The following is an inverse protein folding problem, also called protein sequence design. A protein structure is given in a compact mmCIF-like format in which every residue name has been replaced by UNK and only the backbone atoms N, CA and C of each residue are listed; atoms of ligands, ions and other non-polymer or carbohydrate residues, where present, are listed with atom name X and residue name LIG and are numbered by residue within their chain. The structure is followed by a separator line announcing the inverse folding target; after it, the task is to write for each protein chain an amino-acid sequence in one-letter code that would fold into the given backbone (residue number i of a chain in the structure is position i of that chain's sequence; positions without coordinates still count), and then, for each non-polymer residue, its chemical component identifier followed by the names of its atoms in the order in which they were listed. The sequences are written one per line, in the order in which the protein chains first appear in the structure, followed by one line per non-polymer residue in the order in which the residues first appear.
data_IF_635627442170
#
_entry.id   IF_635627442170
#
_cell.length_a   1.000
_cell.length_b   1.000
_cell.length_c   1.000
_cell.angle_alpha   90.00
_cell.angle_beta   90.00
_cell.angle_gamma   90.00
#
_symmetry.space_group_name_H-M   'P 1'
#
loop_
_entity.id
_entity.type
_entity.pdbx_description
1 polymer ?
#
# COMPACT_ATOMS: atom_id res chain seq x y z
N UNK A 1 -21.48 -13.01 -45.20
CA UNK A 1 -20.90 -11.74 -44.21
C UNK A 1 -19.32 -12.05 -43.87
N UNK A 2 -18.75 -10.97 -44.28
CA UNK A 2 -17.20 -10.41 -43.70
C UNK A 2 -17.24 -11.35 -42.35
N UNK A 3 -16.23 -12.31 -42.67
CA UNK A 3 -15.93 -13.36 -41.94
C UNK A 3 -15.75 -12.77 -40.55
N UNK A 4 -15.26 -11.71 -40.06
CA UNK A 4 -14.80 -10.94 -38.87
C UNK A 4 -15.76 -9.92 -38.15
N UNK A 5 -16.83 -9.65 -38.79
CA UNK A 5 -17.79 -9.07 -37.95
C UNK A 5 -18.49 -10.29 -37.35
N UNK A 6 -18.41 -9.90 -35.49
CA UNK A 6 -19.07 -10.78 -34.57
C UNK A 6 -20.15 -10.05 -34.22
N UNK A 7 -21.48 -10.50 -34.31
CA UNK A 7 -22.73 -9.84 -33.21
C UNK A 7 -22.23 -10.22 -32.25
N UNK A 8 -22.50 -8.83 -30.72
CA UNK A 8 -22.48 -9.10 -29.43
C UNK A 8 -23.56 -8.71 -29.04
N UNK A 9 -24.80 -8.45 -29.22
CA UNK A 9 -26.54 -8.11 -29.25
C UNK A 9 -27.24 -7.30 -29.42
N UNK A 10 -28.21 -6.64 -29.19
CA UNK A 10 -29.06 -5.67 -29.55
C UNK A 10 -28.80 -4.71 -29.20
N UNK A 11 -28.92 -3.58 -29.98
CA UNK A 11 -28.04 -2.29 -30.10
C UNK A 11 -29.08 -1.71 -28.88
N UNK A 12 -30.23 -1.85 -28.58
CA UNK A 12 -31.32 -1.26 -27.39
C UNK A 12 -31.11 -2.10 -26.46
N UNK A 13 -31.11 -2.89 -26.28
CA UNK A 13 -29.89 -3.55 -24.61
C UNK A 13 -29.01 -2.95 -24.36
N UNK A 14 -27.93 -3.17 -25.12
CA UNK A 14 -26.53 -2.89 -24.92
C UNK A 14 -26.26 -1.30 -24.88
N UNK A 15 -27.25 -0.42 -25.24
CA UNK A 15 -27.37 0.82 -25.17
C UNK A 15 -27.61 1.32 -23.58
N UNK A 16 -28.19 0.45 -22.74
CA UNK A 16 -28.64 0.50 -21.69
C UNK A 16 -27.16 1.52 -20.66
N UNK A 17 -26.53 0.93 -20.98
CA UNK A 17 -25.29 0.66 -19.59
C UNK A 17 -24.16 1.71 -20.63
N UNK A 18 -23.36 2.76 -19.82
CA UNK A 18 -22.37 3.38 -19.90
C UNK A 18 -21.30 2.70 -20.29
N UNK A 19 -20.72 1.36 -19.83
CA UNK A 19 -19.59 0.50 -20.04
C UNK A 19 -20.44 -1.28 -19.43
N UNK A 20 -19.73 -1.88 -20.23
CA UNK A 20 -20.15 -3.37 -19.76
C UNK A 20 -18.93 -4.07 -20.41
N UNK A 21 -18.66 -5.29 -19.88
CA UNK A 21 -17.67 -6.74 -20.36
C UNK A 21 -19.20 -7.53 -21.43
N UNK A 22 -17.81 -7.65 -23.03
CA UNK A 22 -18.92 -8.40 -23.80
C UNK A 22 -18.05 -9.04 -24.00
N UNK A 23 -18.36 -10.39 -24.90
CA UNK A 23 -17.43 -11.01 -25.82
C UNK A 23 -18.04 -11.47 -27.03
N UNK A 24 -16.59 -10.64 -27.80
CA UNK A 24 -16.68 -11.13 -29.57
C UNK A 24 -16.08 -11.80 -30.18
N UNK A 25 -16.43 -13.19 -30.01
CA UNK A 25 -15.54 -14.43 -30.32
C UNK A 25 -15.17 -15.08 -29.03
N UNK A 26 -13.46 -14.97 -29.27
CA UNK A 26 -12.60 -15.17 -28.53
C UNK A 26 -11.96 -14.26 -27.22
N UNK A 27 -12.62 -12.65 -28.26
CA UNK A 27 -12.00 -11.70 -27.06
C UNK A 27 -13.06 -11.21 -26.12
N UNK A 28 -12.54 -11.21 -25.23
CA UNK A 28 -13.52 -10.42 -24.25
C UNK A 28 -12.92 -8.67 -24.91
N UNK A 29 -13.85 -7.92 -24.68
CA UNK A 29 -13.87 -6.54 -24.85
C UNK A 29 -15.17 -5.46 -24.15
N UNK A 30 -14.76 -4.67 -23.46
CA UNK A 30 -14.62 -3.28 -23.31
C UNK A 30 -15.57 -2.57 -23.98
N UNK A 31 -17.53 -2.93 -24.15
CA UNK A 31 -18.21 -2.00 -24.96
C UNK A 31 -18.55 -1.03 -24.13
N UNK A 32 -18.61 0.32 -24.63
CA UNK A 32 -19.05 1.63 -23.97
C UNK A 32 -20.10 1.83 -25.21
N UNK A 33 -21.16 2.41 -24.44
CA UNK A 33 -22.26 3.45 -24.98
C UNK A 33 -21.93 4.86 -24.53
N UNK A 34 -22.14 5.86 -25.58
CA UNK A 34 -21.87 7.65 -24.85
C UNK A 34 -22.25 8.38 -26.25
N UNK A 35 -23.43 9.51 -25.91
CA UNK A 35 -23.61 10.64 -26.82
C UNK A 35 -24.00 9.52 -28.47
N UNK A 36 -24.75 8.48 -28.50
CA UNK A 36 -25.47 8.19 -29.46
C UNK A 36 -24.11 6.78 -30.18
N UNK A 37 -23.03 6.75 -29.78
CA UNK A 37 -22.45 6.03 -30.13
C UNK A 37 -21.13 4.78 -29.87
N UNK A 38 -21.25 3.27 -30.22
CA UNK A 38 -21.02 2.06 -29.64
C UNK A 38 -19.54 2.76 -29.66
N UNK A 39 -18.32 1.92 -28.40
CA UNK A 39 -17.02 1.81 -29.00
C UNK A 39 -16.90 0.62 -28.08
N UNK A 40 -15.84 0.29 -28.42
CA UNK A 40 -15.83 -1.43 -28.33
C UNK A 40 -13.46 -1.31 -27.55
N UNK A 41 -12.98 -1.72 -27.23
CA UNK A 41 -11.54 -1.59 -26.62
C UNK A 41 -11.49 -2.93 -26.23
N UNK A 42 -10.24 -3.52 -25.80
CA UNK A 42 -9.79 -5.35 -25.66
C UNK A 42 -9.95 -5.00 -24.05
N UNK A 43 -10.49 -6.03 -23.30
CA UNK A 43 -11.72 -5.49 -22.04
C UNK A 43 -10.11 -5.72 -20.73
N UNK A 44 -9.02 -6.07 -20.73
CA UNK A 44 -7.94 -6.05 -20.18
C UNK A 44 -6.82 -4.73 -20.69
N UNK A 45 -6.87 -4.07 -19.33
CA UNK A 45 -6.27 -2.36 -18.77
C UNK A 45 -4.80 -3.33 -19.27
N UNK A 46 -3.55 -2.26 -19.77
CA UNK A 46 -2.44 -2.15 -19.61
C UNK A 46 -1.79 -2.32 -18.58
N UNK A 47 -1.87 -1.64 -17.49
CA UNK A 47 -1.48 -1.40 -16.63
C UNK A 47 -1.17 -2.99 -15.82
N UNK A 48 -2.15 -3.94 -15.27
CA UNK A 48 -1.85 -5.01 -14.63
C UNK A 48 -2.98 -5.99 -14.86
N UNK A 49 -3.68 -5.31 -16.16
CA UNK A 49 -4.71 -6.29 -16.83
C UNK A 49 -6.44 -6.35 -16.10
N UNK A 50 -6.72 -5.40 -15.40
CA UNK A 50 -7.97 -4.79 -15.03
C UNK A 50 -9.01 -4.83 -16.20
N UNK A 51 -10.33 -5.38 -15.60
CA UNK A 51 -11.30 -5.47 -16.76
C UNK A 51 -11.74 -4.40 -16.94
N UNK A 52 -11.58 -3.43 -17.93
CA UNK A 52 -12.26 -1.86 -18.55
C UNK A 52 -13.26 -1.82 -18.56
N UNK A 53 -14.28 -3.35 -18.98
CA UNK A 53 -15.87 -3.73 -18.68
C UNK A 53 -16.68 -3.35 -17.56
N UNK A 54 -15.58 -3.72 -16.50
CA UNK A 54 -16.37 -3.50 -15.21
C UNK A 54 -16.19 -2.56 -14.32
N UNK A 55 -15.37 -0.94 -15.21
CA UNK A 55 -15.08 0.05 -15.00
C UNK A 55 -16.05 1.12 -14.93
N UNK A 56 -15.59 2.27 -15.12
CA UNK A 56 -16.45 4.05 -15.54
C UNK A 56 -16.02 4.36 -16.72
N UNK A 57 -16.51 4.98 -17.08
CA UNK A 57 -16.45 6.21 -18.26
C UNK A 57 -16.51 7.74 -17.75
N UNK A 58 -15.51 8.11 -17.85
CA UNK A 58 -15.04 9.35 -17.60
C UNK A 58 -14.98 10.50 -18.72
N UNK A 59 -16.08 11.23 -19.18
CA UNK A 59 -15.55 11.57 -20.12
C UNK A 59 -15.38 10.46 -21.70
N UNK A 60 -14.75 10.40 -22.83
CA UNK A 60 -14.94 9.47 -23.75
C UNK A 60 -13.68 8.46 -23.23
N UNK A 61 -13.24 8.74 -21.93
CA UNK A 61 -12.10 7.23 -21.15
C UNK A 61 -12.79 6.28 -20.58
N UNK A 62 -12.24 5.11 -21.01
CA UNK A 62 -12.61 4.19 -19.89
C UNK A 62 -11.54 3.49 -18.52
N UNK A 63 -12.37 4.01 -17.27
CA UNK A 63 -11.76 3.92 -16.48
C UNK A 63 -11.30 2.69 -15.66
N UNK A 64 -10.43 1.95 -15.75
CA UNK A 64 -10.12 0.94 -14.85
C UNK A 64 -10.63 0.79 -13.74
N UNK A 65 -10.84 -0.28 -13.27
CA UNK A 65 -11.98 -0.57 -11.69
C UNK A 65 -10.67 -0.78 -10.79
N UNK A 66 -9.74 -0.81 -10.86
CA UNK A 66 -8.48 -1.10 -10.21
C UNK A 66 -7.32 -0.06 -10.36
N UNK A 67 -7.16 0.61 -11.13
CA UNK A 67 -6.07 1.47 -10.43
C UNK A 67 -6.28 2.61 -11.38
N UNK A 68 -7.85 2.96 -11.72
CA UNK A 68 -8.27 4.03 -12.67
C UNK A 68 -7.28 4.75 -13.98
N UNK A 69 -6.50 3.91 -14.19
CA UNK A 69 -5.59 3.98 -15.49
C UNK A 69 -6.97 3.92 -16.94
N UNK A 70 -6.62 5.33 -17.34
CA UNK A 70 -7.43 5.48 -18.61
C UNK A 70 -6.90 5.13 -20.09
N UNK A 71 -8.14 4.21 -20.73
CA UNK A 71 -7.95 4.57 -21.87
C UNK A 71 -9.30 5.16 -22.57
N UNK A 72 -9.12 6.36 -23.94
CA UNK A 72 -10.07 6.23 -24.91
C UNK A 72 -10.77 5.19 -25.62
N UNK A 73 -11.84 5.56 -24.80
CA UNK A 73 -13.31 4.29 -25.59
C UNK A 73 -13.60 3.94 -26.97
N UNK A 74 -12.55 4.57 -28.02
CA UNK A 74 -12.81 4.20 -29.17
C UNK A 74 -11.47 3.90 -29.87
N UNK A 75 -10.17 4.62 -29.57
CA UNK A 75 -9.17 4.42 -30.31
C UNK A 75 -8.42 3.36 -29.15
N UNK A 76 -8.44 3.18 -28.09
CA UNK A 76 -8.09 2.77 -27.58
C UNK A 76 -6.79 3.35 -26.57
N UNK A 77 -6.26 4.11 -26.95
CA UNK A 77 -4.91 5.46 -26.74
C UNK A 77 -5.18 5.97 -25.04
N UNK A 78 -4.20 6.06 -24.70
CA UNK A 78 -4.07 6.56 -23.13
C UNK A 78 -4.74 7.79 -23.25
N UNK A 79 -4.71 8.31 -21.67
CA UNK A 79 -5.20 9.41 -21.81
C UNK A 79 -4.07 10.77 -22.01
N UNK A 80 -4.27 12.18 -22.21
CA UNK A 80 -3.28 13.17 -22.51
C UNK A 80 -2.32 13.09 -21.50
N UNK A 81 -0.99 12.95 -22.55
CA UNK A 81 -0.14 12.66 -21.81
C UNK A 81 0.67 11.54 -21.59
N UNK A 82 -0.38 10.42 -22.04
CA UNK A 82 0.09 9.06 -21.85
C UNK A 82 -0.49 7.73 -22.93
N UNK A 83 -0.53 8.54 -24.18
CA UNK A 83 -1.31 8.55 -25.70
C UNK A 83 -0.06 7.37 -25.99
N UNK A 84 1.21 6.74 -25.50
CA UNK A 84 2.47 6.11 -26.06
C UNK A 84 1.68 5.21 -25.63
N UNK A 85 0.98 4.21 -24.12
CA UNK A 85 0.51 3.24 -23.72
C UNK A 85 -1.19 3.47 -24.84
N UNK A 86 -1.23 2.01 -25.00
CA UNK A 86 -2.84 1.84 -26.40
C UNK A 86 -2.77 0.02 -26.18
N UNK A 87 -3.90 0.18 -25.72
CA UNK A 87 -5.24 -1.09 -25.44
C UNK A 87 -5.76 -0.99 -27.30
N UNK A 88 -5.42 -2.63 -27.49
CA UNK A 88 -6.44 -2.65 -29.07
C UNK A 88 -8.01 -2.03 -28.89
N UNK A 89 -8.39 -1.12 -29.90
CA UNK A 89 -9.70 -1.09 -30.38
C UNK A 89 -10.21 -1.37 -31.49
N UNK A 90 -11.39 -2.11 -31.39
CA UNK A 90 -12.04 -3.02 -32.41
C UNK A 90 -12.89 -2.05 -33.05
N UNK A 91 -13.19 -1.51 -34.91
CA UNK A 91 -14.22 -0.87 -35.66
C UNK A 91 -15.34 -1.74 -34.54
N UNK A 92 -16.61 -0.59 -34.67
CA UNK A 92 -17.97 -1.16 -34.50
C UNK A 92 -19.21 -0.24 -35.15
N UNK A 93 -19.69 -1.63 -35.50
CA UNK A 93 -21.12 -0.75 -36.53
C UNK A 93 -22.37 -1.31 -35.69
N UNK A 94 -23.72 -0.90 -36.05
CA UNK A 94 -24.97 -1.41 -36.07
C UNK A 94 -25.70 -1.46 -37.11
N UNK A 95 -26.05 -2.43 -37.29
CA UNK A 95 -26.96 -2.97 -38.49
C UNK A 95 -27.96 -4.12 -38.06
N UNK A 96 -29.42 -3.89 -38.84
CA UNK A 96 -30.37 -4.25 -38.53
C UNK A 96 -30.89 -4.25 -36.83
N UNK A 97 -30.50 -3.22 -36.22
CA UNK A 97 -30.32 -3.00 -34.64
C UNK A 97 -29.30 -3.98 -33.93
N UNK A 98 -28.35 -4.63 -34.34
CA UNK A 98 -27.44 -5.44 -33.83
C UNK A 98 -25.98 -4.69 -34.12
N UNK A 99 -25.47 -4.79 -32.86
CA UNK A 99 -24.10 -4.44 -32.55
C UNK A 99 -23.07 -5.31 -33.66
N UNK A 100 -22.40 -5.29 -34.26
CA UNK A 100 -21.21 -6.03 -34.53
C UNK A 100 -20.05 -5.33 -34.60
N UNK A 101 -18.83 -6.15 -34.14
CA UNK A 101 -17.85 -5.72 -33.50
C UNK A 101 -16.63 -7.04 -34.71
N UNK A 102 -15.94 -5.86 -35.20
CA UNK A 102 -14.85 -6.43 -35.89
C UNK A 102 -13.71 -7.02 -35.63
N UNK A 103 -13.44 -8.06 -35.20
CA UNK A 103 -12.13 -8.37 -34.56
C UNK A 103 -11.00 -8.43 -34.82
N UNK A 104 -10.72 -8.65 -36.32
CA UNK A 104 -9.50 -8.91 -36.91
C UNK A 104 -9.08 -7.58 -37.47
N UNK A 105 -9.86 -6.41 -37.01
CA UNK A 105 -9.38 -4.97 -37.52
C UNK A 105 -8.82 -4.55 -36.21
N UNK A 106 -8.70 -5.19 -35.41
CA UNK A 106 -7.83 -4.91 -34.09
C UNK A 106 -6.53 -3.88 -34.10
N UNK A 107 -6.67 -2.54 -33.25
CA UNK A 107 -5.20 -2.37 -33.59
C UNK A 107 -4.28 -2.73 -32.53
N UNK A 108 -3.09 -2.29 -32.63
CA UNK A 108 -2.14 -3.41 -32.34
C UNK A 108 -1.97 -2.81 -30.72
N UNK A 109 -1.42 -3.63 -29.68
CA UNK A 109 -1.38 -3.56 -27.89
C UNK A 109 -0.25 -2.43 -28.04
N UNK A 110 0.49 -1.17 -27.43
CA UNK A 110 1.43 -0.91 -26.71
C UNK A 110 1.18 -0.95 -25.56
N UNK A 111 2.29 -1.22 -24.46
CA UNK A 111 2.77 -0.59 -23.38
C UNK A 111 2.97 0.82 -23.43
N UNK A 112 3.11 1.70 -22.72
CA UNK A 112 3.80 2.82 -22.52
C UNK A 112 5.06 2.74 -21.62
N UNK A 113 6.25 2.65 -22.34
CA UNK A 113 7.57 3.14 -20.75
C UNK A 113 7.63 4.06 -20.16
N UNK A 114 7.45 3.22 -19.14
CA UNK A 114 7.52 4.18 -18.10
C UNK A 114 8.70 3.94 -17.17
N UNK A 115 9.53 4.85 -16.51
CA UNK A 115 10.80 4.31 -15.46
C UNK A 115 10.07 3.56 -14.13
N UNK A 116 10.77 1.97 -14.09
CA UNK A 116 10.55 1.85 -13.23
C UNK A 116 10.26 2.38 -11.79
N UNK A 117 9.80 2.31 -10.65
CA UNK A 117 8.84 3.31 -9.46
C UNK A 117 10.49 2.55 -8.61
N UNK A 118 11.29 3.74 -7.96
CA UNK A 118 12.38 3.33 -7.25
C UNK A 118 12.39 2.18 -6.34
N UNK A 119 11.22 1.88 -5.75
CA UNK A 119 11.03 1.61 -4.75
C UNK A 119 10.97 -0.17 -4.95
N UNK A 120 10.64 -0.13 -6.33
CA UNK A 120 10.97 -1.46 -7.39
C UNK A 120 11.90 -2.33 -7.25
N UNK A 121 13.64 -2.04 -6.96
CA UNK A 121 14.86 -2.18 -7.29
C UNK A 121 14.64 -3.56 -6.32
N UNK A 122 15.71 -4.52 -6.33
CA UNK A 122 16.16 -5.27 -5.63
C UNK A 122 16.61 -4.72 -4.10
N UNK A 123 15.50 -5.97 -3.04
CA UNK A 123 16.46 -5.38 -2.10
C UNK A 123 16.93 -6.08 -1.01
N UNK A 124 18.40 -5.05 -1.31
CA UNK A 124 19.86 -5.59 -1.32
C UNK A 124 20.32 -4.63 -0.18
N UNK A 125 20.68 -5.43 1.04
CA UNK A 125 21.58 -4.10 2.04
C UNK A 125 22.52 -4.02 1.55
N UNK A 126 22.74 -2.90 1.72
CA UNK A 126 24.31 -2.27 1.54
C UNK A 126 25.15 -2.29 2.98
N UNK A 127 26.66 -2.07 2.50
CA UNK A 127 27.78 -2.44 3.85
C UNK A 127 27.35 -1.25 4.12
N UNK A 128 28.10 -1.12 5.42
CA UNK A 128 27.98 -0.23 6.65
C UNK A 128 27.57 -0.82 7.60
N UNK A 129 27.71 0.19 9.04
CA UNK A 129 26.57 -0.31 10.42
C UNK A 129 25.43 -0.47 9.92
N UNK A 130 24.91 -1.28 11.48
CA UNK A 130 24.04 -1.33 11.01
C UNK A 130 22.63 -0.09 11.41
N UNK A 131 21.64 -0.77 10.41
CA UNK A 131 20.46 0.68 10.41
C UNK A 131 19.19 0.57 11.43
N UNK A 132 19.10 1.58 12.31
CA UNK A 132 17.54 1.52 13.06
C UNK A 132 16.39 2.51 12.30
N UNK A 133 15.52 2.06 11.85
CA UNK A 133 14.42 2.92 11.48
C UNK A 133 13.27 3.07 12.80
N UNK A 134 13.31 4.33 13.46
CA UNK A 134 12.12 4.13 14.05
C UNK A 134 10.72 5.06 13.80
N UNK A 135 9.59 4.09 13.49
CA UNK A 135 8.25 4.64 12.86
C UNK A 135 7.71 5.11 14.51
N UNK A 136 6.92 6.87 14.44
CA UNK A 136 6.53 7.16 15.49
C UNK A 136 4.82 7.38 14.72
N UNK A 137 3.73 6.40 15.23
CA UNK A 137 2.56 6.44 14.93
C UNK A 137 1.44 6.91 15.82
N UNK A 138 1.96 8.50 16.77
CA UNK A 138 1.05 8.63 17.66
C UNK A 138 0.30 9.77 16.39
N UNK A 139 -1.05 10.11 16.03
CA UNK A 139 -1.66 11.16 15.67
C UNK A 139 -2.32 12.62 16.19
N UNK A 140 -1.06 12.88 17.32
CA UNK A 140 -1.08 14.27 17.84
C UNK A 140 -0.55 14.88 16.96
N UNK A 141 -1.46 16.27 16.88
CA UNK A 141 -0.94 17.42 16.03
C UNK A 141 0.35 17.62 16.67
N UNK A 142 1.15 17.92 15.17
CA UNK A 142 2.55 18.50 14.86
C UNK A 142 2.66 20.08 15.09
N UNK A 143 1.89 20.45 14.50
CA UNK A 143 1.23 21.76 14.95
C UNK A 143 1.36 22.82 16.15
N UNK A 144 0.67 21.92 17.24
CA UNK A 144 0.71 22.02 18.82
C UNK A 144 1.33 20.65 19.52
N UNK A 145 2.31 20.42 19.24
CA UNK A 145 3.21 19.59 20.06
C UNK A 145 2.70 19.18 21.18
N UNK A 146 2.81 18.07 22.08
CA UNK A 146 2.25 17.55 23.36
C UNK A 146 3.27 16.78 23.94
N UNK A 147 3.60 16.31 24.89
CA UNK A 147 4.36 14.94 25.68
C UNK A 147 3.91 13.87 24.61
N UNK A 148 4.60 12.69 24.34
CA UNK A 148 3.85 12.01 23.75
C UNK A 148 4.91 10.58 24.45
N UNK A 149 4.73 10.19 25.42
CA UNK A 149 5.12 8.91 26.12
C UNK A 149 6.10 7.88 24.79
N UNK A 150 5.10 7.22 24.13
CA UNK A 150 5.59 6.61 22.98
C UNK A 150 6.74 7.70 22.46
N UNK A 151 6.98 8.44 21.88
CA UNK A 151 7.78 8.96 21.03
C UNK A 151 8.99 9.16 21.89
N UNK A 152 8.81 9.56 23.04
CA UNK A 152 9.79 9.54 24.26
C UNK A 152 10.72 8.49 23.88
N UNK A 153 10.04 7.59 24.01
CA UNK A 153 10.78 6.01 24.60
C UNK A 153 11.43 5.43 23.28
N UNK A 154 11.00 5.76 22.15
CA UNK A 154 11.09 6.09 21.06
C UNK A 154 12.53 7.00 20.38
N UNK A 155 12.25 8.19 21.19
CA UNK A 155 13.63 9.20 20.73
C UNK A 155 14.79 8.34 21.65
N UNK A 156 14.21 7.88 23.04
CA UNK A 156 15.30 7.10 23.89
C UNK A 156 15.69 5.81 23.17
N UNK A 157 15.16 4.95 22.66
CA UNK A 157 15.49 3.51 21.80
C UNK A 157 16.89 4.50 20.64
N UNK A 158 16.29 5.39 19.78
CA UNK A 158 17.20 5.82 18.70
C UNK A 158 18.49 6.48 19.61
N UNK A 159 18.59 7.15 19.86
CA UNK A 159 19.97 7.73 21.04
C UNK A 159 20.36 6.86 21.54
N UNK A 160 20.14 5.76 21.32
CA UNK A 160 21.23 4.69 22.31
C UNK A 160 21.54 3.72 21.18
N UNK A 161 20.79 3.57 19.96
CA UNK A 161 21.20 2.69 18.72
C UNK A 161 22.12 3.68 18.28
N UNK A 162 22.23 4.61 18.04
CA UNK A 162 23.46 6.18 17.96
C UNK A 162 24.61 6.04 18.09
N UNK A 163 24.33 6.11 20.10
CA UNK A 163 25.46 6.13 20.56
C UNK A 163 26.38 4.36 20.21
N UNK A 164 25.96 3.44 20.24
CA UNK A 164 26.19 2.39 19.94
C UNK A 164 26.78 1.73 18.77
N UNK A 165 27.17 3.17 17.63
CA UNK A 165 27.23 3.08 16.23
C UNK A 165 26.61 2.37 15.11
N UNK A 166 24.93 2.99 15.41
CA UNK A 166 24.10 2.18 14.22
C UNK A 166 23.92 3.94 13.32
N UNK A 167 23.33 3.52 12.41
CA UNK A 167 22.67 4.28 11.63
C UNK A 167 20.99 4.62 12.52
N UNK A 168 20.75 5.40 12.19
CA UNK A 168 19.38 6.16 13.11
C UNK A 168 18.47 6.85 12.31
N UNK A 169 17.06 6.79 11.58
CA UNK A 169 16.07 7.76 11.40
C UNK A 169 15.02 7.05 12.09
N UNK A 170 14.40 8.41 11.85
CA UNK A 170 12.77 8.69 12.39
C UNK A 170 12.21 9.27 11.77
N UNK A 171 10.93 8.23 11.43
CA UNK A 171 9.73 8.16 10.65
C UNK A 171 8.19 9.05 11.81
N UNK A 172 7.99 10.00 11.48
CA UNK A 172 6.90 10.07 11.56
C UNK A 172 5.36 10.53 11.71
N UNK A 173 4.45 9.36 11.26
CA UNK A 173 3.48 9.14 10.71
C UNK A 173 2.72 10.53 10.72
N UNK A 174 2.51 11.44 11.63
CA UNK A 174 1.64 12.34 11.26
C UNK A 174 2.76 13.30 11.10
N UNK A 175 3.96 13.35 10.55
CA UNK A 175 4.42 14.54 9.25
C UNK A 175 4.02 14.27 7.79
N UNK A 176 3.50 12.94 7.93
CA UNK A 176 3.46 12.50 5.94
C UNK A 176 1.69 12.70 5.46
N UNK A 177 2.16 12.98 4.40
CA UNK A 177 1.09 12.76 4.05
C UNK A 177 0.31 11.61 3.00
N UNK A 178 -0.22 10.45 3.65
CA UNK A 178 -0.04 9.58 2.93
C UNK A 178 -1.58 9.00 2.97
N UNK A 179 -2.11 8.30 1.77
CA UNK A 179 -3.08 7.84 1.83
C UNK A 179 -3.88 6.21 2.11
N UNK A 180 -5.33 6.37 2.57
CA UNK A 180 -5.60 5.17 3.29
C UNK A 180 -5.71 4.13 2.36
N UNK A 181 -5.64 2.64 2.27
CA UNK A 181 -5.41 1.41 1.57
C UNK A 181 -7.48 1.95 0.95
N UNK A 182 -7.38 1.78 -0.84
CA UNK A 182 -8.24 1.18 -0.81
C UNK A 182 -8.68 -0.06 -1.58
N UNK A 183 -8.21 -1.35 -0.93
CA UNK A 183 -8.63 -2.32 -0.84
C UNK A 183 -8.01 -3.25 -2.25
N UNK A 184 -7.44 -2.92 -2.74
CA UNK A 184 -7.41 -3.56 -4.06
C UNK A 184 -7.09 -5.02 -4.33
N UNK A 185 -6.39 -5.24 -3.16
CA UNK A 185 -6.45 -6.78 -3.28
C UNK A 185 -7.99 -7.75 -3.02
N UNK A 186 -8.63 -6.82 -2.70
CA UNK A 186 -10.47 -7.43 -2.22
C UNK A 186 -10.96 -7.47 -3.82
N UNK A 187 -10.76 -6.61 -4.66
CA UNK A 187 -11.18 -6.53 -6.40
C UNK A 187 -10.24 -7.93 -6.77
N UNK A 188 -8.74 -8.04 -6.79
CA UNK A 188 -8.46 -9.05 -7.39
C UNK A 188 -7.08 -9.02 -6.74
N UNK A 189 -6.38 -10.29 -6.34
CA UNK A 189 -5.00 -10.66 -5.84
C UNK A 189 -4.26 -9.97 -6.62
N UNK A 190 -3.86 -9.87 -8.28
CA UNK A 190 -3.22 -8.70 -8.84
C UNK A 190 -3.06 -7.49 -8.95
N UNK A 191 -4.37 -7.26 -8.21
CA UNK A 191 -4.32 -5.32 -8.41
C UNK A 191 -3.67 -4.91 -6.85
N UNK A 192 -2.95 -5.77 -6.02
CA UNK A 192 -2.46 -5.34 -4.97
C UNK A 192 -0.90 -5.62 -5.80
N UNK A 193 0.00 -4.68 -6.03
CA UNK A 193 1.20 -4.76 -6.43
C UNK A 193 2.01 -4.12 -5.47
N UNK A 194 3.45 -4.64 -5.70
CA UNK A 194 4.77 -3.63 -5.57
C UNK A 194 5.36 -3.55 -6.64
N UNK A 195 6.06 -1.58 -6.28
CA UNK A 195 5.74 -1.05 -5.07
C UNK A 195 4.07 -0.81 -5.04
N UNK A 196 3.59 -0.28 -3.58
CA UNK A 196 1.95 -0.22 -3.53
C UNK A 196 1.35 1.08 -4.87
N UNK A 197 0.52 0.15 -5.57
CA UNK A 197 -0.24 0.86 -6.46
C UNK A 197 -0.79 2.30 -6.66
N UNK A 198 -1.13 2.62 -5.17
CA UNK A 198 -1.26 4.06 -4.39
C UNK A 198 -0.35 4.81 -4.23
N UNK A 199 1.15 4.16 -4.04
CA UNK A 199 1.79 5.30 -3.82
C UNK A 199 2.64 5.09 -5.29
N UNK A 200 2.47 4.69 -6.59
CA UNK A 200 2.90 4.67 -7.81
C UNK A 200 1.60 5.44 -8.69
N UNK A 201 0.23 5.88 -8.05
CA UNK A 201 -0.37 6.85 -8.92
C UNK A 201 -0.41 7.90 -8.36
N UNK A 202 -0.16 8.19 -7.20
CA UNK A 202 -0.41 9.26 -6.37
C UNK A 202 1.22 10.31 -6.11
N UNK A 203 1.54 10.66 -6.52
CA UNK A 203 2.85 11.62 -6.64
C UNK A 203 3.12 12.22 -4.84
N UNK A 204 2.08 12.69 -3.92
CA UNK A 204 1.88 13.18 -3.28
C UNK A 204 1.85 12.43 -1.78
N UNK A 205 1.49 11.29 -2.51
CA UNK A 205 2.01 9.71 -1.70
C UNK A 205 3.18 9.43 -0.52
N UNK A 206 2.97 10.17 0.84
CA UNK A 206 4.78 10.40 1.31
C UNK A 206 4.79 8.99 1.87
N UNK A 207 3.88 7.85 1.95
CA UNK A 207 4.73 6.29 2.53
C UNK A 207 5.58 5.53 1.81
N UNK A 208 6.44 6.32 0.48
CA UNK A 208 7.55 5.85 0.63
C UNK A 208 8.59 5.85 0.98
N UNK A 209 8.50 6.85 2.27
CA UNK A 209 9.79 6.86 3.04
C UNK A 209 9.37 5.86 4.30
N UNK A 210 8.40 4.95 4.00
CA UNK A 210 8.02 3.97 5.15
C UNK A 210 8.30 2.47 4.89
N UNK A 211 7.95 2.70 3.07
CA UNK A 211 8.70 1.34 2.14
C UNK A 211 10.07 1.37 1.83
N UNK A 212 10.81 2.54 1.90
CA UNK A 212 12.24 2.72 1.79
C UNK A 212 12.85 2.32 3.30
N UNK A 213 11.84 2.77 4.04
CA UNK A 213 12.86 2.06 5.32
C UNK A 213 12.71 0.28 5.63
N UNK A 214 11.32 0.01 5.63
CA UNK A 214 10.94 -1.10 5.90
C UNK A 214 12.05 -2.16 4.77
N UNK A 215 11.66 -2.09 3.81
CA UNK A 215 12.38 -2.89 2.61
C UNK A 215 13.87 -2.55 1.79
N UNK A 216 13.96 -1.78 1.80
CA UNK A 216 15.66 -0.99 1.38
C UNK A 216 16.80 -0.76 2.76
N UNK A 217 16.10 -0.12 3.35
CA UNK A 217 16.91 0.82 4.21
C UNK A 217 17.29 -0.06 6.06
N UNK A 218 16.81 -0.35 6.05
CA UNK A 218 16.60 -0.60 7.88
C UNK A 218 16.68 -2.13 8.27
N UNK A 219 18.04 -2.13 9.22
CA UNK A 219 18.16 -4.05 9.22
C UNK A 219 17.61 -3.98 10.88
N UNK A 220 16.72 -3.27 11.62
CA UNK A 220 15.98 -3.09 12.73
C UNK A 220 14.92 -1.78 12.20
N UNK A 221 13.50 -2.47 12.79
CA UNK A 221 12.26 -1.49 12.61
C UNK A 221 12.29 -1.40 13.75
N UNK A 222 11.72 -0.23 15.10
CA UNK A 222 11.06 0.17 16.05
C UNK A 222 9.72 0.86 15.46
N UNK A 223 9.19 0.17 16.02
CA UNK A 223 6.99 0.37 15.99
C UNK A 223 7.01 1.23 17.48
N UNK A 224 6.52 2.98 17.47
CA UNK A 224 5.79 3.42 18.71
C UNK A 224 4.47 3.48 18.16
N UNK A 225 3.84 2.96 19.49
CA UNK A 225 2.44 3.44 19.26
C UNK A 225 1.57 3.52 20.29
N UNK A 226 1.25 4.60 20.61
CA UNK A 226 -0.16 5.09 21.43
C UNK A 226 -0.50 3.66 21.74
N UNK A 227 -1.94 3.45 22.70
CA UNK A 227 -3.06 2.53 22.89
C UNK A 227 -4.06 3.99 22.63
N UNK A 228 -5.33 3.29 21.81
CA UNK A 228 -6.26 4.10 21.49
C UNK A 228 -7.51 3.10 21.69
N UNK A 229 -8.42 3.38 22.22
CA UNK A 229 -9.90 2.15 22.55
C UNK A 229 -9.22 0.77 22.60
N UNK A 230 -7.63 0.74 23.24
CA UNK A 230 -7.02 -0.78 23.18
C UNK A 230 -6.83 -1.37 21.89
N UNK A 231 -6.50 -0.19 21.12
CA UNK A 231 -5.63 -0.82 19.84
C UNK A 231 -4.78 -0.13 19.89
N UNK A 232 -3.77 0.09 19.14
CA UNK A 232 -2.61 0.72 18.19
C UNK A 232 -3.36 1.74 17.84
N UNK A 233 -2.68 3.14 17.34
CA UNK A 233 -2.91 4.42 16.79
C UNK A 233 -3.64 3.70 15.09
N UNK A 234 -4.58 5.13 15.27
CA UNK A 234 -5.34 5.02 13.67
C UNK A 234 -4.42 5.01 12.81
N UNK A 235 -3.01 5.87 12.66
CA UNK A 235 -2.15 6.00 11.87
C UNK A 235 -1.11 5.13 11.61
N UNK A 236 -0.74 4.12 12.59
CA UNK A 236 -0.44 2.60 12.28
C UNK A 236 -1.30 1.93 11.87
N UNK A 237 -2.18 1.82 12.16
CA UNK A 237 -3.67 0.90 10.86
C UNK A 237 -3.57 1.56 9.58
N UNK A 238 -3.32 2.79 9.46
CA UNK A 238 -3.41 3.39 7.82
C UNK A 238 -2.38 3.05 6.93
N UNK A 239 -1.08 3.13 7.85
CA UNK A 239 0.16 2.62 7.33
C UNK A 239 0.09 0.92 7.51
N UNK A 240 -0.24 0.19 8.47
CA UNK A 240 -0.08 -1.48 7.98
C UNK A 240 -1.00 -1.85 7.15
N UNK A 241 -2.57 -1.33 6.70
CA UNK A 241 -3.38 -1.80 5.70
C UNK A 241 -2.59 -1.53 4.50
N UNK A 242 -1.68 -0.21 4.08
CA UNK A 242 -0.92 -0.37 2.95
C UNK A 242 0.04 -1.01 2.77
N UNK A 243 0.60 -2.01 4.24
CA UNK A 243 1.94 -3.27 3.97
C UNK A 243 1.30 -4.16 3.68
N UNK A 244 0.00 -4.27 2.97
CA UNK A 244 -0.49 -5.43 2.30
C UNK A 244 0.38 -5.84 1.09
N UNK A 245 0.50 -4.73 0.41
CA UNK A 245 1.76 -4.92 -1.16
C UNK A 245 3.02 -5.55 -0.72
N UNK A 246 3.28 -5.58 0.49
CA UNK A 246 4.58 -6.54 0.97
C UNK A 246 4.33 -8.18 0.74
N UNK A 247 3.07 -8.04 1.98
CA UNK A 247 2.66 -9.31 2.52
C UNK A 247 2.48 -10.63 1.35
N UNK A 248 1.46 -9.47 0.41
CA UNK A 248 1.19 -10.30 -0.87
C UNK A 248 2.51 -10.76 -1.68
N UNK A 249 3.66 -10.26 -1.64
CA UNK A 249 4.29 -10.52 -2.58
C UNK A 249 4.85 -12.43 -2.57
N UNK A 250 5.22 -12.63 -0.81
CA UNK A 250 5.48 -13.78 -0.33
C UNK A 250 4.20 -14.52 -1.22
N UNK A 251 2.76 -14.33 -0.82
CA UNK A 251 1.77 -15.08 -1.48
C UNK A 251 1.40 -15.25 -2.30
N UNK A 252 1.78 -14.49 -3.52
CA UNK A 252 0.92 -14.35 -4.96
C UNK A 252 2.05 -14.11 -5.71
N UNK A 253 3.84 -14.04 -5.26
CA UNK A 253 4.74 -14.12 -6.38
C UNK A 253 5.66 -14.45 -5.86
N UNK A 254 5.81 -15.46 -4.64
CA UNK A 254 6.85 -16.37 -4.40
C UNK A 254 8.28 -14.98 -4.14
N UNK A 255 7.63 -14.25 -3.41
CA UNK A 255 8.91 -13.08 -3.66
C UNK A 255 9.10 -12.30 -2.15
N UNK A 256 10.39 -13.06 -1.09
CA UNK A 256 10.34 -12.49 -0.10
C UNK A 256 10.89 -10.98 -0.13
N UNK A 257 10.24 -9.55 0.44
CA UNK A 257 11.08 -8.25 0.56
C UNK A 257 11.44 -8.00 1.97
N UNK A 258 10.78 -8.51 2.63
CA UNK A 258 11.39 -8.50 3.83
C UNK A 258 12.35 -9.79 4.65
N UNK A 259 13.76 -9.32 4.24
CA UNK A 259 14.45 -10.63 4.88
C UNK A 259 15.60 -10.10 5.90
N UNK A 260 15.73 -11.22 6.92
CA UNK A 260 16.92 -10.73 7.66
C UNK A 260 16.46 -9.68 8.18
N UNK A 261 15.79 -9.03 8.85
CA UNK A 261 14.87 -7.71 9.11
C UNK A 261 14.39 -7.99 10.63
N UNK A 262 15.04 -7.24 11.73
CA UNK A 262 14.29 -7.13 12.99
C UNK A 262 13.11 -6.48 13.55
N UNK A 263 12.22 -6.92 13.64
CA UNK A 263 11.00 -5.53 14.51
C UNK A 263 11.00 -5.98 15.60
N UNK A 264 10.79 -4.75 16.40
CA UNK A 264 10.46 -4.19 17.55
C UNK A 264 9.35 -3.55 18.15
N UNK A 265 9.09 -2.86 19.29
CA UNK A 265 7.77 -2.19 19.87
C UNK A 265 7.74 -1.45 20.58
N UNK A 266 7.15 -0.55 21.23
CA UNK A 266 7.29 0.66 21.84
C UNK A 266 5.67 0.83 22.24
N UNK A 267 5.17 0.38 22.91
CA UNK A 267 3.32 0.56 23.53
C UNK A 267 3.09 1.46 24.75
N UNK A 268 2.43 2.66 24.70
CA UNK A 268 2.34 3.34 25.59
C UNK A 268 1.24 3.55 26.01
N UNK A 269 0.02 3.00 26.78
CA UNK A 269 -1.18 3.60 27.08
C UNK A 269 -1.50 4.41 28.64
N UNK A 270 -2.94 5.03 28.69
CA UNK A 270 -2.51 5.55 30.09
C UNK A 270 -3.30 4.39 30.68
N UNK A 271 -4.93 3.66 29.90
CA UNK A 271 -5.11 2.54 31.17
C UNK A 271 -4.65 1.00 31.21
N UNK A 272 -5.40 0.30 29.82
CA UNK A 272 -5.28 -1.24 29.28
C UNK A 272 -4.89 -1.46 28.21
N UNK A 273 -4.98 -2.92 28.32
CA UNK A 273 -4.44 -3.86 26.59
C UNK A 273 -3.39 -3.59 26.13
N UNK A 274 -2.24 -3.44 26.47
CA UNK A 274 -0.80 -3.64 26.32
C UNK A 274 -0.56 -4.81 25.57
N UNK A 275 -1.03 -6.30 25.87
CA UNK A 275 -1.11 -7.38 25.81
C UNK A 275 -1.47 -7.97 24.25
N UNK A 276 -2.72 -7.44 24.10
CA UNK A 276 -4.01 -7.31 23.03
C UNK A 276 -3.35 -6.63 21.62
N UNK A 277 -2.59 -4.90 22.10
CA UNK A 277 -2.00 -4.35 20.90
C UNK A 277 -0.45 -5.40 20.52
N UNK A 278 0.63 -5.57 21.57
CA UNK A 278 1.43 -6.33 20.82
C UNK A 278 1.31 -7.65 20.14
N UNK A 279 0.10 -8.28 21.02
CA UNK A 279 -0.18 -9.81 20.14
C UNK A 279 -0.65 -9.40 18.73
N UNK A 280 -1.16 -8.37 18.24
CA UNK A 280 -1.53 -7.74 16.89
C UNK A 280 -0.23 -7.23 15.81
N UNK A 281 0.39 -6.77 16.55
CA UNK A 281 1.42 -6.37 16.13
C UNK A 281 2.63 -7.07 15.72
N UNK A 282 2.81 -8.75 16.56
CA UNK A 282 3.82 -9.09 16.42
C UNK A 282 3.36 -10.27 15.64
N UNK A 283 1.89 -10.38 15.23
CA UNK A 283 1.36 -11.41 14.56
C UNK A 283 1.54 -10.80 12.71
N UNK A 284 1.59 -9.29 13.00
CA UNK A 284 1.62 -8.54 11.20
C UNK A 284 2.46 -8.66 10.47
N UNK A 285 3.46 -8.54 12.02
CA UNK A 285 5.09 -8.09 11.48
C UNK A 285 5.93 -9.52 11.09
N UNK A 286 5.33 -10.40 11.42
CA UNK A 286 5.79 -11.62 11.44
C UNK A 286 5.12 -12.29 9.89
N UNK A 287 3.97 -12.45 9.78
CA UNK A 287 3.69 -12.27 8.26
C UNK A 287 4.04 -11.54 7.33
N UNK A 288 4.79 -10.53 7.79
CA UNK A 288 5.74 -9.72 6.61
C UNK A 288 6.82 -10.09 6.18
N UNK A 289 7.25 -10.90 7.13
CA UNK A 289 8.57 -11.63 7.25
C UNK A 289 9.90 -10.88 8.41
N UNK A 290 9.04 -10.35 9.21
CA UNK A 290 10.03 -9.75 9.65
C UNK A 290 10.89 -10.86 11.21
N UNK A 291 11.46 -10.88 11.92
CA UNK A 291 12.50 -11.99 12.52
C UNK A 291 11.96 -10.65 14.42
N UNK A 292 11.82 -11.08 15.30
CA UNK A 292 11.67 -10.88 16.74
C UNK A 292 13.25 -11.27 17.67
N UNK A 293 13.74 -10.40 18.43
CA UNK A 293 14.14 -10.62 19.33
C UNK A 293 13.98 -11.02 20.78
N UNK A 294 14.77 -11.50 21.55
CA UNK A 294 13.89 -11.95 22.83
C UNK A 294 13.61 -10.41 23.94
N UNK A 295 12.50 -10.64 24.02
CA UNK A 295 11.30 -9.49 24.65
C UNK A 295 11.17 -8.48 23.81
N UNK A 296 10.51 -8.66 22.74
CA UNK A 296 10.52 -7.86 21.43
C UNK A 296 9.68 -6.36 21.58
N UNK A 297 9.34 -6.44 22.60
CA UNK A 297 7.99 -5.16 23.04
C UNK A 297 8.74 -4.52 24.25
N UNK A 298 8.67 -3.24 24.77
CA UNK A 298 8.39 -2.74 25.75
C UNK A 298 6.66 -2.03 26.03
N UNK A 299 6.19 -2.22 26.93
CA UNK A 299 5.00 -0.73 27.43
C UNK A 299 4.70 -0.35 28.57
N UNK A 300 3.90 0.29 28.62
CA UNK A 300 3.60 1.22 29.95
C UNK A 300 1.85 1.01 29.69
N UNK A 301 1.57 1.20 31.24
CA UNK A 301 0.14 1.07 31.22
C UNK A 301 -0.63 1.57 33.14
N UNK A 302 -0.91 2.34 33.45
CA UNK A 302 -1.63 2.76 34.54
C UNK A 302 -1.92 1.17 35.24
N UNK A 303 -2.89 0.44 34.25
CA UNK A 303 -4.50 -0.67 34.71
C UNK A 303 -5.63 0.18 34.60
N UNK A 304 -6.89 -0.74 34.35
CA UNK A 304 -7.88 -0.25 33.46
C UNK A 304 -8.54 0.30 34.78
N UNK A 305 -8.60 0.42 35.73
CA UNK A 305 -8.85 1.21 37.10
C UNK A 305 -8.56 2.38 37.42
N UNK A 306 -7.17 2.80 36.75
CA UNK A 306 -6.43 4.36 37.33
C UNK A 306 -6.99 5.17 36.61
N UNK A 307 -7.25 6.27 37.84
CA UNK A 307 -8.38 7.32 37.06
C UNK A 307 -7.33 8.55 37.00
N UNK A 308 -6.26 8.23 37.81
CA UNK A 308 -5.27 9.50 37.69
C UNK A 308 -4.94 9.61 36.72
N UNK A 309 -5.20 9.65 35.31
CA UNK A 309 -4.56 9.59 34.32
C UNK A 309 -3.49 11.38 34.11
N UNK A 310 -4.06 12.17 34.74
CA UNK A 310 -3.07 13.21 35.26
C UNK A 310 -1.68 13.34 35.65
N UNK A 311 -1.23 12.30 35.93
CA UNK A 311 -0.05 11.56 36.45
C UNK A 311 0.70 10.97 35.11
N UNK A 312 -0.17 10.58 34.18
CA UNK A 312 0.53 9.50 33.45
C UNK A 312 1.72 9.95 32.80
N UNK A 313 1.43 11.13 32.17
CA UNK A 313 2.75 11.69 31.83
C UNK A 313 4.26 12.07 32.37
N UNK A 314 3.56 12.45 33.38
CA UNK A 314 5.07 12.88 34.67
C UNK A 314 5.45 11.33 34.77
N UNK A 315 4.71 10.39 35.20
CA UNK A 315 5.21 8.98 35.65
C UNK A 315 6.19 8.45 34.17
N UNK A 316 5.73 8.47 32.55
CA UNK A 316 6.53 7.94 31.69
C UNK A 316 7.87 8.84 31.44
N UNK A 317 7.68 10.10 31.93
CA UNK A 317 8.87 11.40 31.58
C UNK A 317 9.85 11.02 32.64
N UNK A 318 9.43 10.63 33.86
CA UNK A 318 10.46 10.79 34.79
C UNK A 318 10.84 8.68 34.71
N UNK A 319 10.55 7.62 34.67
CA UNK A 319 10.96 6.68 34.58
C UNK A 319 12.04 6.29 33.92
N UNK A 320 13.06 5.89 34.96
CA UNK A 320 14.18 5.45 34.54
C UNK A 320 13.72 4.27 33.68
N UNK A 321 13.40 3.13 34.46
CA UNK A 321 13.19 1.85 34.30
C UNK A 321 12.44 1.70 32.50
N UNK A 322 11.74 3.17 32.59
CA UNK A 322 11.41 2.68 31.22
C UNK A 322 12.35 2.47 29.72
N UNK A 323 12.94 4.08 30.40
CA UNK A 323 13.93 4.51 29.68
C UNK A 323 15.39 3.48 29.31
N UNK A 324 15.53 2.62 30.41
CA UNK A 324 16.38 1.53 30.24
C UNK A 324 15.77 0.19 29.54
N UNK A 325 14.31 0.01 29.83
CA UNK A 325 13.90 -0.40 28.85
C UNK A 325 13.85 -0.57 27.38
N UNK A 326 13.75 0.86 27.43
CA UNK A 326 14.04 1.25 25.74
C UNK A 326 15.06 1.07 24.77
N UNK A 327 16.19 1.50 25.91
CA UNK A 327 17.60 1.38 25.27
C UNK A 327 18.07 -0.43 25.22
N UNK A 328 17.50 -1.44 26.28
CA UNK A 328 17.93 -3.06 26.63
C UNK A 328 16.76 -3.30 24.88
N UNK A 329 15.54 -2.43 24.62
CA UNK A 329 15.38 -3.18 23.74
C UNK A 329 16.01 -2.93 22.59
N UNK A 330 16.20 -1.93 21.79
CA UNK A 330 17.04 -1.86 20.75
C UNK A 330 18.64 -2.47 20.56
N UNK A 331 18.98 -2.68 21.48
CA UNK A 331 20.31 -3.20 22.10
C UNK A 331 20.24 -4.41 21.39
N UNK A 332 19.00 -5.57 22.23
CA UNK A 332 18.84 -6.93 21.69
C UNK A 332 18.59 -6.85 20.53
N UNK A 333 17.46 -5.76 20.04
CA UNK A 333 17.35 -5.78 18.15
C UNK A 333 18.25 -5.85 17.53
N UNK A 334 19.16 -5.02 17.82
CA UNK A 334 20.51 -5.00 16.67
C UNK A 334 21.39 -5.61 16.54
N UNK A 335 21.72 -6.33 17.97
CA UNK A 335 22.45 -7.71 18.20
C UNK A 335 21.57 -8.51 17.47
N UNK A 336 20.52 -9.29 17.48
CA UNK A 336 20.19 -9.78 16.55
C UNK A 336 19.96 -9.49 14.82
N UNK A 337 20.21 -8.25 14.47
CA UNK A 337 19.94 -7.68 13.38
C UNK A 337 21.83 -8.64 12.70
N UNK A 338 22.34 -8.32 13.62
CA UNK A 338 23.85 -8.70 13.52
C UNK A 338 24.37 -10.29 13.38
N UNK A 339 22.75 -11.18 13.33
CA UNK A 339 23.34 -12.83 13.00
C UNK A 339 22.79 -12.95 11.69
N UNK A 340 22.33 -12.48 10.92
CA UNK A 340 22.52 -12.44 9.42
C UNK A 340 22.99 -11.34 8.36
#
# INVERSE_FOLDING_TARGET
MDENWVDVGAAAELATRAVQRCRAGQVEIALSWRDGQFGAVHNACNHVGGPLGDGALAGDYLVCPWHQWKFHRRTGLGEPGFEADRIPAFPVKVEGGRVLVNVAAATPRQRGQHAPHPLARPPVRAEGPTRVAGIATTAMNSEAPRYSGSDDLLATALAAAKAEGSETRLISLNALHFHACEGYYSKAARACTWPCSITQMRSDDELTAVYEALVHWADVVLIATPIRWGQASSLYFKMAERLNCIQNQITTHNRVLIRNKVASFIIVGGQDNVQGVAAQMLGFFAELGFQFPPFPYIAHSRGWSAEDMENNIRYVEESTELKDGARGLVRRSVEMARLF
#
